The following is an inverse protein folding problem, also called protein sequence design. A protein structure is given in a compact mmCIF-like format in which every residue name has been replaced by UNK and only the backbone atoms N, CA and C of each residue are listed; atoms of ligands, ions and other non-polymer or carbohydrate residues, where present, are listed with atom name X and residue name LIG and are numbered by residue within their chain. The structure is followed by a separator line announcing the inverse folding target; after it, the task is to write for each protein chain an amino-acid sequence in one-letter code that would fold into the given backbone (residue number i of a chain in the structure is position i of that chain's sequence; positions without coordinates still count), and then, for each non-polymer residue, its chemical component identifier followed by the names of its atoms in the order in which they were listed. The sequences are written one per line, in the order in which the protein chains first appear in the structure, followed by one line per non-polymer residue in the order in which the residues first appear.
data_IF_154328319812
#
_entry.id   IF_154328319812
#
_cell.length_a   1.000
_cell.length_b   1.000
_cell.length_c   1.000
_cell.angle_alpha   90.00
_cell.angle_beta   90.00
_cell.angle_gamma   90.00
#
_symmetry.space_group_name_H-M   'P 1'
#
loop_
_entity.id
_entity.type
_entity.pdbx_description
1 polymer ?
#
# COMPACT_ATOMS: atom_id res chain seq x y z
N UNK A 1 27.57 -32.48 64.31
CA UNK A 1 27.81 -32.44 62.22
C UNK A 1 27.46 -33.16 61.44
N UNK A 2 26.33 -33.15 60.50
CA UNK A 2 26.33 -32.01 59.87
C UNK A 2 25.08 -31.14 59.27
N UNK A 3 25.10 -30.21 58.69
CA UNK A 3 23.73 -29.43 58.20
C UNK A 3 24.01 -29.42 56.84
N UNK A 4 23.51 -30.07 55.98
CA UNK A 4 23.27 -29.52 54.43
C UNK A 4 21.92 -29.29 54.45
N UNK A 5 22.29 -27.76 54.17
CA UNK A 5 21.52 -27.29 53.02
C UNK A 5 21.11 -27.12 51.87
N UNK A 6 20.06 -28.15 50.99
CA UNK A 6 19.93 -27.84 49.42
C UNK A 6 20.98 -26.76 48.79
N UNK A 7 21.57 -26.80 48.13
CA UNK A 7 22.32 -26.16 47.45
C UNK A 7 21.48 -25.79 46.16
N UNK A 8 20.80 -24.65 46.23
CA UNK A 8 20.23 -23.85 44.98
C UNK A 8 20.90 -23.86 43.85
N UNK A 9 20.72 -25.38 42.85
CA UNK A 9 21.36 -25.32 41.68
C UNK A 9 20.65 -24.63 40.90
N UNK A 10 21.69 -22.98 40.24
CA UNK A 10 21.06 -22.06 39.65
C UNK A 10 21.50 -22.71 37.87
N UNK A 11 20.39 -23.31 37.00
CA UNK A 11 20.71 -24.11 35.84
C UNK A 11 19.69 -23.38 34.71
N UNK A 12 20.16 -21.82 34.80
CA UNK A 12 19.44 -21.33 33.92
C UNK A 12 20.72 -20.13 33.25
N UNK A 13 22.05 -20.14 33.35
CA UNK A 13 22.59 -18.56 32.79
C UNK A 13 22.66 -18.63 31.65
N UNK A 14 23.64 -20.13 30.37
CA UNK A 14 23.30 -19.58 29.25
C UNK A 14 22.32 -20.12 28.20
N UNK A 15 21.83 -21.42 28.88
CA UNK A 15 20.28 -21.38 28.29
C UNK A 15 19.22 -20.52 28.08
N UNK A 16 19.29 -19.60 29.81
CA UNK A 16 18.08 -18.87 30.00
C UNK A 16 18.01 -17.75 29.45
N UNK A 17 19.70 -17.50 28.68
CA UNK A 17 20.31 -16.24 28.41
C UNK A 17 20.04 -15.92 26.92
N UNK A 18 20.00 -17.20 26.00
CA UNK A 18 19.29 -17.60 24.70
C UNK A 18 18.24 -17.33 24.63
N UNK A 19 17.43 -18.42 25.97
CA UNK A 19 15.85 -18.35 25.44
C UNK A 19 15.30 -16.91 25.54
N UNK A 20 15.98 -16.23 26.44
CA UNK A 20 15.13 -14.51 26.48
C UNK A 20 15.81 -13.72 25.47
N UNK A 21 16.88 -13.88 24.81
CA UNK A 21 17.55 -13.28 23.21
C UNK A 21 16.50 -13.81 22.14
N UNK A 22 16.03 -15.34 22.27
CA UNK A 22 15.49 -15.50 21.53
C UNK A 22 13.56 -15.48 21.70
N UNK A 23 13.36 -15.07 22.33
CA UNK A 23 12.03 -14.67 22.64
C UNK A 23 11.82 -13.07 21.81
N UNK A 24 10.45 -13.05 21.63
CA UNK A 24 9.87 -11.87 21.02
C UNK A 24 10.30 -10.44 21.72
N UNK A 25 10.49 -9.42 21.19
CA UNK A 25 10.34 -8.08 21.93
C UNK A 25 8.97 -7.81 22.39
N UNK A 26 8.85 -7.39 23.20
CA UNK A 26 7.27 -6.84 24.11
C UNK A 26 7.49 -5.40 22.77
N UNK A 27 6.23 -4.97 22.41
CA UNK A 27 6.36 -3.88 21.26
C UNK A 27 7.18 -3.03 21.83
N UNK A 28 6.92 -2.30 23.30
CA UNK A 28 7.78 -1.08 23.64
C UNK A 28 8.85 -1.32 23.51
N UNK A 29 9.81 -2.30 23.69
CA UNK A 29 11.15 -2.77 23.66
C UNK A 29 11.48 -2.27 22.14
N UNK A 30 10.98 -2.54 20.98
CA UNK A 30 11.24 -2.66 19.49
C UNK A 30 11.50 -1.47 19.37
N UNK A 31 13.08 -1.53 18.40
CA UNK A 31 13.43 -0.41 18.23
C UNK A 31 12.98 0.38 16.98
N UNK A 32 12.36 -0.13 16.12
CA UNK A 32 11.14 0.10 14.93
C UNK A 32 9.63 0.04 15.49
N UNK A 33 8.93 1.10 15.66
CA UNK A 33 7.33 0.83 16.02
C UNK A 33 6.21 1.37 14.63
N UNK A 34 5.35 0.94 14.58
CA UNK A 34 4.43 1.37 13.57
C UNK A 34 4.13 2.51 14.35
N UNK A 35 4.25 4.10 13.16
CA UNK A 35 3.85 5.16 13.51
C UNK A 35 4.76 6.27 14.73
N UNK A 36 5.97 5.82 14.22
CA UNK A 36 7.28 6.66 14.46
C UNK A 36 6.92 7.83 14.15
N UNK A 37 7.18 8.85 15.01
CA UNK A 37 7.05 10.75 14.47
C UNK A 37 8.35 10.81 13.26
N UNK A 38 7.82 11.44 11.72
CA UNK A 38 9.00 12.00 11.17
C UNK A 38 8.31 13.25 11.35
N UNK A 39 8.93 13.57 9.92
CA UNK A 39 8.14 15.30 9.55
C UNK A 39 9.55 16.47 10.00
N UNK A 40 10.86 16.05 10.65
CA UNK A 40 11.71 17.14 11.12
C UNK A 40 12.68 17.32 10.18
N UNK A 41 12.53 16.57 8.67
CA UNK A 41 13.34 17.22 7.93
C UNK A 41 12.62 18.17 6.93
N UNK A 42 12.31 19.59 6.63
CA UNK A 42 11.92 20.14 5.65
C UNK A 42 12.89 21.22 5.20
N UNK A 43 13.27 21.00 3.51
CA UNK A 43 14.46 21.24 2.86
C UNK A 43 13.53 22.52 2.46
N UNK A 44 12.11 22.78 2.21
CA UNK A 44 11.75 24.17 1.19
C UNK A 44 10.93 24.81 2.14
N UNK A 45 10.99 26.41 1.92
CA UNK A 45 10.60 27.28 2.96
C UNK A 45 9.42 27.19 2.27
N UNK A 46 7.73 27.93 3.41
CA UNK A 46 6.60 27.88 3.28
C UNK A 46 6.53 28.83 1.61
N UNK A 47 7.43 29.73 1.15
CA UNK A 47 7.21 30.18 -0.13
C UNK A 47 7.25 29.35 -1.05
N UNK A 48 8.44 28.30 -1.39
CA UNK A 48 8.65 27.22 -1.76
C UNK A 48 7.48 26.21 -2.36
N UNK A 49 7.31 26.02 -0.51
CA UNK A 49 5.83 25.10 -0.51
C UNK A 49 4.57 25.73 -1.68
N UNK A 50 4.40 26.93 -0.91
CA UNK A 50 3.19 27.60 -1.93
C UNK A 50 3.38 28.02 -3.42
N UNK A 51 4.83 28.15 -3.66
CA UNK A 51 4.86 27.95 -5.28
C UNK A 51 4.88 26.58 -5.96
N UNK A 52 5.40 25.82 -5.84
CA UNK A 52 5.03 24.05 -5.93
C UNK A 52 3.63 23.66 -5.73
N UNK A 53 2.64 24.71 -4.78
CA UNK A 53 1.71 24.00 -5.36
C UNK A 53 0.92 25.04 -6.39
N UNK A 54 1.00 26.01 -6.08
CA UNK A 54 0.37 27.02 -7.25
C UNK A 54 0.51 26.32 -8.46
N UNK A 55 1.94 26.11 -8.91
CA UNK A 55 2.20 25.64 -10.29
C UNK A 55 1.99 24.05 -10.64
N UNK A 56 0.97 23.36 -9.41
CA UNK A 56 0.11 21.89 -9.72
C UNK A 56 -1.24 22.21 -9.97
N UNK A 57 -1.74 23.43 -9.10
CA UNK A 57 -2.95 23.96 -9.52
C UNK A 57 -3.40 24.29 -10.56
N UNK A 58 -1.97 25.01 -11.64
CA UNK A 58 -2.11 26.01 -12.69
C UNK A 58 -2.15 25.00 -13.52
N UNK A 59 -1.06 23.88 -13.33
CA UNK A 59 -0.99 22.72 -14.48
C UNK A 59 -2.49 21.86 -14.62
N UNK A 60 -3.04 21.37 -13.31
CA UNK A 60 -4.38 20.93 -13.46
C UNK A 60 -5.80 21.66 -14.12
N UNK A 61 -5.24 23.10 -13.85
CA UNK A 61 -6.80 23.82 -14.22
C UNK A 61 -6.28 24.58 -15.63
N UNK A 62 -4.78 24.73 -16.05
CA UNK A 62 -4.78 25.02 -17.51
C UNK A 62 -4.31 24.45 -18.25
N UNK A 63 -3.87 23.30 -18.09
CA UNK A 63 -3.38 22.56 -18.88
C UNK A 63 -4.19 21.00 -18.93
N UNK A 64 -4.52 20.85 -17.30
CA UNK A 64 -5.74 19.40 -17.34
C UNK A 64 -4.95 18.04 -17.22
N UNK A 65 -5.48 17.05 -17.32
CA UNK A 65 -5.07 15.49 -17.72
C UNK A 65 -5.65 15.28 -18.73
N UNK A 66 -5.20 14.10 -19.56
CA UNK A 66 -5.51 13.78 -20.86
C UNK A 66 -6.21 12.37 -20.46
N UNK A 67 -6.63 11.44 -21.40
CA UNK A 67 -6.85 10.17 -21.44
C UNK A 67 -8.04 9.92 -20.31
N UNK A 68 -9.10 10.81 -20.02
CA UNK A 68 -9.97 10.44 -18.46
C UNK A 68 -10.52 9.62 -18.92
N UNK A 69 -11.72 8.39 -18.19
CA UNK A 69 -12.39 7.47 -18.67
C UNK A 69 -13.79 8.45 -18.48
N UNK A 70 -15.12 7.95 -18.62
CA UNK A 70 -16.63 8.62 -18.88
C UNK A 70 -16.94 8.86 -17.44
N UNK A 71 -17.03 7.97 -16.25
CA UNK A 71 -16.86 8.19 -15.43
C UNK A 71 -16.12 9.34 -14.18
N UNK A 72 -15.12 9.51 -14.92
CA UNK A 72 -14.24 10.69 -14.43
C UNK A 72 -14.75 11.89 -15.07
N UNK A 73 -14.88 12.22 -16.14
CA UNK A 73 -15.60 13.15 -17.01
C UNK A 73 -16.65 13.35 -16.21
N UNK A 74 -17.64 12.73 -15.66
CA UNK A 74 -19.22 12.92 -15.26
C UNK A 74 -18.61 13.53 -13.75
N UNK A 75 -18.87 12.63 -13.15
CA UNK A 75 -18.04 13.45 -11.85
C UNK A 75 -17.39 14.78 -11.46
N UNK A 76 -15.83 14.56 -12.26
CA UNK A 76 -15.36 16.21 -12.30
C UNK A 76 -16.75 17.16 -12.81
N UNK A 77 -17.09 17.28 -14.05
CA UNK A 77 -17.66 18.31 -14.66
C UNK A 77 -18.86 18.33 -13.81
N UNK A 78 -19.33 17.63 -12.95
CA UNK A 78 -20.71 17.84 -12.02
C UNK A 78 -19.98 18.44 -11.20
N UNK A 79 -18.84 18.54 -10.40
CA UNK A 79 -18.81 19.09 -9.63
C UNK A 79 -18.03 20.30 -9.96
N UNK A 80 -17.79 20.59 -11.24
CA UNK A 80 -17.50 22.30 -11.90
C UNK A 80 -15.98 22.30 -12.46
N UNK A 81 -15.93 21.02 -12.96
CA UNK A 81 -14.53 20.68 -13.78
C UNK A 81 -15.00 20.93 -15.34
N UNK A 82 -13.88 20.58 -16.66
CA UNK A 82 -14.83 21.01 -17.83
C UNK A 82 -13.70 19.94 -18.51
N UNK A 83 -14.41 19.85 -19.92
CA UNK A 83 -13.48 18.99 -20.98
C UNK A 83 -12.86 20.10 -21.67
N UNK A 84 -11.81 20.07 -22.37
CA UNK A 84 -10.98 21.68 -23.49
C UNK A 84 -11.56 20.35 -24.66
N UNK A 85 -10.82 21.46 -26.08
CA UNK A 85 -11.40 20.94 -27.05
C UNK A 85 -10.63 19.94 -27.73
N UNK A 86 -9.36 19.64 -26.90
CA UNK A 86 -8.17 18.52 -27.25
C UNK A 86 -8.53 17.45 -26.54
N UNK A 87 -9.43 17.38 -25.44
CA UNK A 87 -9.70 16.15 -24.66
C UNK A 87 -9.15 15.91 -23.40
N UNK A 88 -8.69 17.32 -23.11
CA UNK A 88 -8.39 17.15 -21.66
C UNK A 88 -9.76 17.50 -20.38
N UNK A 89 -9.25 16.87 -19.16
CA UNK A 89 -9.73 17.32 -18.30
C UNK A 89 -9.55 18.25 -17.28
N UNK A 90 -10.02 18.85 -17.15
CA UNK A 90 -9.89 20.57 -16.38
C UNK A 90 -10.47 20.40 -15.21
N UNK A 91 -9.89 20.93 -13.93
CA UNK A 91 -9.69 20.99 -12.66
C UNK A 91 -9.56 22.21 -12.22
N UNK A 92 -10.80 23.52 -11.64
CA UNK A 92 -10.45 24.24 -10.80
C UNK A 92 -9.77 24.23 -9.71
N UNK A 93 -9.26 25.14 -8.92
CA UNK A 93 -8.65 25.45 -7.48
C UNK A 93 -9.73 24.95 -6.43
N UNK A 94 -10.71 25.73 -6.78
CA UNK A 94 -11.52 25.23 -5.81
C UNK A 94 -12.26 24.11 -5.94
N UNK A 95 -12.25 23.04 -6.99
CA UNK A 95 -12.92 21.64 -6.68
C UNK A 95 -11.61 20.83 -6.18
N UNK A 96 -10.34 20.87 -6.42
CA UNK A 96 -9.11 20.23 -6.10
C UNK A 96 -9.11 20.63 -4.38
N UNK A 97 -9.18 21.96 -4.19
CA UNK A 97 -9.11 22.16 -2.27
C UNK A 97 -10.25 21.25 -1.63
N UNK A 98 -11.75 21.48 -2.36
CA UNK A 98 -12.73 21.12 -2.17
C UNK A 98 -12.49 19.14 -1.49
N UNK A 99 -12.15 19.26 -2.50
CA UNK A 99 -11.58 17.33 -2.46
C UNK A 99 -10.57 17.04 -1.46
N UNK A 100 -9.78 18.00 -1.30
CA UNK A 100 -8.29 18.05 -0.31
C UNK A 100 -9.13 18.04 1.20
N UNK A 101 -10.28 19.11 0.90
CA UNK A 101 -11.08 18.98 2.32
C UNK A 101 -12.11 17.74 2.83
N UNK A 102 -12.07 17.73 2.18
CA UNK A 102 -13.57 16.03 2.52
C UNK A 102 -12.17 14.78 2.43
N UNK A 103 -10.71 14.61 1.96
CA UNK A 103 -10.04 13.59 1.99
C UNK A 103 -10.17 13.29 3.42
N UNK A 104 -10.36 12.18 3.98
CA UNK A 104 -9.53 11.56 5.51
C UNK A 104 -8.06 12.05 5.66
N UNK A 105 -7.99 12.81 6.65
CA UNK A 105 -6.33 13.28 7.67
C UNK A 105 -6.08 11.71 8.19
N UNK A 106 -6.74 11.17 8.76
CA UNK A 106 -6.72 10.33 9.98
C UNK A 106 -7.26 9.04 9.71
N UNK A 107 -6.79 7.90 9.93
CA UNK A 107 -7.70 6.48 9.69
C UNK A 107 -6.70 5.34 9.96
N UNK A 108 -7.31 4.12 10.32
CA UNK A 108 -6.56 2.78 10.59
C UNK A 108 -6.67 2.02 9.00
N UNK A 109 -5.56 1.78 8.63
CA UNK A 109 -5.54 0.53 7.71
C UNK A 109 -5.40 -0.65 8.01
N UNK A 110 -6.07 -1.61 8.81
CA UNK A 110 -6.29 -2.53 9.34
C UNK A 110 -5.37 -3.66 8.96
N UNK A 111 -5.00 -4.23 9.54
CA UNK A 111 -4.65 -5.87 9.63
C UNK A 111 -5.48 -7.07 9.21
N UNK A 112 -4.80 -7.70 9.03
CA UNK A 112 -6.20 -9.01 9.07
C UNK A 112 -5.96 -9.98 10.86
N UNK A 113 -4.89 -9.40 11.14
CA UNK A 113 -5.16 -9.20 12.77
C UNK A 113 -5.23 -7.87 13.43
N UNK A 114 -6.28 -7.50 14.32
CA UNK A 114 -6.70 -6.53 14.53
C UNK A 114 -5.47 -5.79 15.32
N UNK A 115 -4.71 -5.89 16.33
CA UNK A 115 -3.35 -6.33 16.57
C UNK A 115 -2.32 -5.41 15.86
N UNK A 116 -2.21 -5.92 14.64
CA UNK A 116 -1.19 -5.22 13.49
C UNK A 116 -1.63 -4.76 12.72
N UNK A 117 -3.36 -4.00 12.73
CA UNK A 117 -3.48 -2.65 12.38
C UNK A 117 -2.60 -1.43 12.64
N UNK A 118 -2.70 -0.40 11.82
CA UNK A 118 -2.03 0.85 11.58
C UNK A 118 -2.70 1.68 11.63
N UNK A 119 -2.45 3.31 12.54
CA UNK A 119 -3.22 4.41 12.43
C UNK A 119 -2.07 5.68 11.38
N UNK A 120 -2.88 5.51 9.94
CA UNK A 120 -2.19 6.60 8.73
C UNK A 120 -2.58 7.73 9.24
N UNK A 121 -2.09 8.81 9.00
CA UNK A 121 -2.05 10.03 8.73
C UNK A 121 -1.35 10.80 9.61
N UNK A 122 -1.17 12.65 9.51
CA UNK A 122 -0.23 13.25 10.56
C UNK A 122 1.50 12.78 9.77
N UNK A 123 2.22 13.24 10.85
CA UNK A 123 3.84 12.90 10.89
C UNK A 123 3.92 11.61 11.22
N UNK A 124 3.09 10.27 11.40
CA UNK A 124 3.29 9.08 11.59
C UNK A 124 3.80 7.86 10.40
N UNK A 125 5.49 7.57 10.66
CA UNK A 125 5.70 6.95 9.81
C UNK A 125 5.76 5.62 9.77
N UNK A 126 5.28 4.43 8.87
CA UNK A 126 5.59 3.42 8.37
C UNK A 126 6.28 2.55 7.92
N UNK A 127 6.77 1.46 8.31
CA UNK A 127 8.07 0.80 6.86
C UNK A 127 6.90 -0.19 6.50
N UNK A 128 7.04 -0.44 5.04
CA UNK A 128 6.42 -1.59 4.28
C UNK A 128 7.36 -1.80 3.24
N UNK A 129 7.10 -3.27 2.59
CA UNK A 129 7.53 -3.26 1.06
C UNK A 129 6.40 -2.69 0.07
N UNK A 130 7.03 -2.66 -1.01
CA UNK A 130 6.42 -2.33 -2.53
C UNK A 130 7.27 -3.04 -3.53
N UNK A 131 6.58 -2.97 -4.48
CA UNK A 131 7.11 -3.40 -6.08
C UNK A 131 6.06 -4.09 -6.76
N UNK A 132 7.07 -4.55 -8.14
CA UNK A 132 6.15 -5.72 -8.65
C UNK A 132 7.54 -6.31 -9.71
N UNK A 133 9.06 -6.34 -9.11
CA UNK A 133 9.62 -7.50 -9.58
C UNK A 133 8.84 -8.57 -10.70
N UNK A 134 9.96 -8.97 -11.66
CA UNK A 134 9.07 -9.86 -12.47
C UNK A 134 10.18 -11.04 -12.16
N UNK A 135 11.28 -10.79 -11.48
CA UNK A 135 12.16 -12.18 -11.38
C UNK A 135 12.71 -11.84 -9.77
N UNK A 136 13.23 -13.06 -9.02
CA UNK A 136 13.24 -13.26 -7.96
C UNK A 136 14.78 -13.86 -7.89
N UNK A 137 15.44 -13.21 -6.89
CA UNK A 137 16.71 -14.01 -6.81
C UNK A 137 17.03 -15.19 -6.20
N UNK A 138 17.40 -15.80 -6.56
CA UNK A 138 17.77 -17.68 -5.91
C UNK A 138 19.27 -17.49 -5.02
N UNK A 139 19.28 -17.13 -3.76
CA UNK A 139 20.58 -17.12 -3.33
C UNK A 139 21.32 -18.40 -3.12
N UNK A 140 20.87 -20.06 -3.91
CA UNK A 140 21.68 -20.93 -3.65
C UNK A 140 22.22 -20.81 -4.76
N UNK A 141 21.98 -20.42 -5.86
CA UNK A 141 22.27 -20.58 -7.41
C UNK A 141 23.14 -18.91 -7.26
N UNK A 142 22.99 -18.07 -6.80
CA UNK A 142 23.56 -16.54 -7.07
C UNK A 142 23.04 -16.30 -8.47
N UNK A 143 21.90 -16.94 -9.05
CA UNK A 143 21.18 -16.53 -10.27
C UNK A 143 19.54 -15.98 -10.05
N UNK A 144 18.87 -15.28 -11.22
CA UNK A 144 17.87 -14.78 -10.98
C UNK A 144 16.78 -15.91 -11.86
N UNK A 145 15.61 -15.86 -11.28
CA UNK A 145 14.61 -17.01 -12.17
C UNK A 145 13.11 -16.22 -11.94
N UNK A 146 12.04 -16.12 -12.61
CA UNK A 146 10.74 -15.87 -12.67
C UNK A 146 9.66 -15.79 -11.19
N UNK A 147 9.90 -15.05 -10.80
CA UNK A 147 8.62 -14.97 -9.64
C UNK A 147 7.64 -15.82 -10.00
N UNK A 148 6.88 -16.49 -8.89
CA UNK A 148 5.62 -17.23 -8.75
C UNK A 148 4.69 -16.82 -7.75
N UNK A 149 3.69 -17.54 -7.78
CA UNK A 149 2.68 -17.16 -6.57
C UNK A 149 3.14 -17.90 -5.40
N UNK A 150 3.72 -18.76 -4.86
CA UNK A 150 4.55 -19.24 -4.07
C UNK A 150 5.70 -17.90 -3.57
N UNK A 151 6.34 -17.25 -4.65
CA UNK A 151 6.89 -16.22 -3.53
C UNK A 151 6.36 -14.63 -3.50
N UNK A 152 5.73 -14.52 -3.67
CA UNK A 152 4.50 -13.38 -3.07
C UNK A 152 4.36 -14.12 -1.58
N UNK A 153 3.76 -15.24 -1.36
CA UNK A 153 3.34 -15.84 -0.34
C UNK A 153 4.29 -15.56 0.92
N UNK A 154 5.55 -16.40 0.43
CA UNK A 154 6.74 -16.43 1.23
C UNK A 154 7.37 -15.13 1.52
N UNK A 155 7.42 -13.81 0.66
CA UNK A 155 7.60 -13.09 0.62
C UNK A 155 6.47 -12.22 1.93
N UNK A 156 5.46 -12.26 1.59
CA UNK A 156 4.56 -11.95 2.95
C UNK A 156 4.59 -12.16 4.14
N UNK A 157 4.52 -13.73 4.13
CA UNK A 157 5.14 -14.83 5.12
C UNK A 157 6.57 -14.08 5.96
N UNK A 158 7.63 -13.65 5.32
CA UNK A 158 8.73 -13.13 6.06
C UNK A 158 8.38 -11.62 6.37
N UNK A 159 7.23 -10.74 5.88
CA UNK A 159 7.13 -9.16 6.21
C UNK A 159 6.16 -9.48 7.74
N UNK A 160 5.77 -10.76 7.78
CA UNK A 160 4.77 -11.39 8.94
C UNK A 160 5.61 -11.08 10.11
N UNK A 161 6.83 -11.67 10.34
CA UNK A 161 7.77 -12.11 10.94
C UNK A 161 8.61 -10.83 11.06
N UNK A 162 8.48 -9.80 10.79
CA UNK A 162 9.77 -8.69 10.11
C UNK A 162 9.09 -7.61 11.29
N UNK A 163 9.14 -7.69 12.74
CA UNK A 163 8.69 -6.03 13.59
C UNK A 163 9.26 -4.81 13.19
N UNK A 164 10.71 -4.64 12.26
CA UNK A 164 10.33 -3.50 11.80
C UNK A 164 9.62 -3.01 10.44
N UNK A 165 8.76 -3.94 9.91
CA UNK A 165 7.95 -4.05 8.87
C UNK A 165 6.65 -3.79 9.06
N UNK A 166 5.61 -2.95 9.11
CA UNK A 166 4.24 -2.80 9.36
C UNK A 166 3.13 -3.02 8.46
N UNK A 167 3.84 -2.78 7.00
CA UNK A 167 2.08 -3.29 5.78
C UNK A 167 3.01 -4.40 4.79
N UNK A 168 2.78 -5.06 4.16
CA UNK A 168 3.08 -5.61 3.07
C UNK A 168 2.46 -5.08 1.61
N UNK A 169 3.29 -4.40 1.06
CA UNK A 169 2.67 -4.84 -0.35
C UNK A 169 3.30 -5.48 -1.44
N UNK A 170 2.50 -6.36 -2.34
CA UNK A 170 3.47 -7.80 -3.15
C UNK A 170 4.76 -6.88 -3.60
N UNK A 171 5.66 -7.98 -3.46
CA UNK A 171 7.09 -7.21 -3.77
C UNK A 171 7.35 -8.01 -5.50
N UNK A 172 7.03 -8.94 -5.39
CA UNK A 172 6.79 -9.42 -7.06
C UNK A 172 5.68 -9.73 -7.44
N UNK A 173 5.59 -10.35 -8.67
CA UNK A 173 4.42 -10.55 -9.81
C UNK A 173 4.95 -11.95 -10.33
N UNK A 174 3.62 -12.77 -9.68
CA UNK A 174 3.44 -13.77 -10.04
C UNK A 174 3.21 -14.36 -11.85
N UNK A 175 4.61 -14.71 -11.93
CA UNK A 175 5.21 -14.83 -13.53
C UNK A 175 4.37 -16.20 -13.77
N UNK A 176 3.72 -16.96 -12.98
CA UNK A 176 3.79 -18.89 -13.60
C UNK A 176 2.24 -18.45 -13.41
N UNK A 177 1.63 -17.64 -13.57
CA UNK A 177 0.33 -17.10 -13.77
C UNK A 177 0.12 -16.58 -14.98
N UNK A 178 -0.94 -17.01 -16.43
CA UNK A 178 -0.54 -16.09 -17.54
C UNK A 178 -2.00 -15.50 -17.69
N UNK A 179 -3.42 -16.06 -17.23
CA UNK A 179 -4.38 -15.23 -17.20
C UNK A 179 -4.39 -14.17 -16.36
N UNK A 180 -4.78 -12.84 -16.86
CA UNK A 180 -4.91 -11.58 -15.42
C UNK A 180 -5.63 -11.88 -14.77
N UNK A 181 -6.72 -12.45 -14.41
CA UNK A 181 -7.61 -13.31 -13.88
C UNK A 181 -6.75 -13.86 -13.11
N UNK A 182 -6.52 -14.86 -13.40
CA UNK A 182 -6.05 -15.72 -11.92
C UNK A 182 -4.76 -15.41 -11.60
N UNK A 183 -3.70 -14.55 -12.31
CA UNK A 183 -2.95 -13.48 -11.26
C UNK A 183 -3.09 -12.49 -10.29
N UNK A 184 -4.39 -11.76 -10.50
CA UNK A 184 -5.00 -11.14 -9.46
C UNK A 184 -5.11 -11.49 -8.34
N UNK A 185 -6.08 -12.78 -8.56
CA UNK A 185 -7.11 -13.67 -7.46
C UNK A 185 -6.07 -14.37 -6.71
N UNK A 186 -5.38 -15.48 -7.25
CA UNK A 186 -4.19 -15.55 -6.74
C UNK A 186 -3.47 -14.59 -6.02
N UNK A 187 -2.74 -13.94 -6.31
CA UNK A 187 -2.20 -12.61 -5.47
C UNK A 187 -2.49 -12.25 -4.55
N UNK A 188 -3.94 -11.87 -4.56
CA UNK A 188 -4.56 -10.47 -3.38
C UNK A 188 -4.93 -12.10 -2.47
N UNK A 189 -4.96 -13.32 -2.82
CA UNK A 189 -5.13 -14.65 -1.76
C UNK A 189 -3.84 -14.61 -1.02
N UNK A 190 -2.61 -15.01 -2.14
CA UNK A 190 -1.48 -15.28 -1.15
C UNK A 190 -1.22 -14.02 -0.42
N UNK A 191 -1.41 -13.05 -0.49
CA UNK A 191 -1.37 -11.84 0.20
C UNK A 191 -1.87 -11.57 1.37
N UNK A 192 -3.29 -12.15 1.42
CA UNK A 192 -4.41 -11.88 2.67
C UNK A 192 -3.93 -13.19 3.41
N UNK A 193 -3.74 -14.41 3.14
CA UNK A 193 -3.48 -15.55 3.76
C UNK A 193 -2.13 -15.42 4.20
N UNK A 194 -0.87 -14.46 3.50
CA UNK A 194 0.13 -14.43 3.64
C UNK A 194 0.96 -13.53 5.07
N UNK A 195 -0.15 -12.95 5.52
CA UNK A 195 0.51 -12.01 6.16
C UNK A 195 -1.14 -11.50 7.63
N UNK A 196 -0.79 -11.20 8.77
CA UNK A 196 -1.72 -10.72 9.49
C UNK A 196 -1.52 -9.10 9.26
N UNK A 197 -0.64 -8.75 8.78
CA UNK A 197 -0.76 -6.71 8.63
C UNK A 197 -1.48 -6.29 8.14
N UNK A 198 -1.70 -5.48 7.72
CA UNK A 198 -2.18 -4.20 6.34
C UNK A 198 -1.48 -4.67 5.38
N UNK A 199 -1.87 -4.68 4.32
CA UNK A 199 -1.45 -5.23 2.82
C UNK A 199 -1.62 -4.68 1.46
N UNK A 200 -1.23 -4.83 0.45
CA UNK A 200 -1.77 -4.01 -0.44
C UNK A 200 -1.38 -4.87 -2.15
N UNK A 201 -1.91 -4.48 -3.39
CA UNK A 201 -1.62 -5.39 -4.44
C UNK A 201 -2.27 -4.76 -5.53
N UNK A 202 -1.84 -5.08 -6.82
CA UNK A 202 -2.45 -4.02 -7.49
C UNK A 202 -3.59 -5.30 -8.44
N UNK A 203 -4.22 -4.10 -9.23
CA UNK A 203 -5.20 -5.39 -10.09
C UNK A 203 -5.21 -5.01 -11.70
N UNK A 204 -5.16 -5.68 -12.83
CA UNK A 204 -5.52 -5.45 -14.11
C UNK A 204 -6.65 -5.06 -14.37
N UNK A 205 -7.85 -5.45 -13.93
CA UNK A 205 -9.22 -5.43 -14.46
C UNK A 205 -10.16 -4.66 -13.90
N UNK A 206 -10.90 -4.08 -13.85
CA UNK A 206 -12.19 -3.45 -13.23
C UNK A 206 -13.07 -4.40 -12.01
N UNK A 207 -13.13 -5.77 -13.55
CA UNK A 207 -13.75 -6.88 -12.62
C UNK A 207 -13.53 -7.62 -11.96
N UNK A 208 -12.12 -7.97 -12.20
CA UNK A 208 -10.96 -8.67 -10.92
C UNK A 208 -11.08 -8.23 -9.53
N UNK A 209 -10.99 -6.47 -9.18
CA UNK A 209 -11.19 -6.05 -8.13
C UNK A 209 -12.73 -6.38 -7.26
N UNK A 210 -13.94 -6.52 -8.07
CA UNK A 210 -15.04 -7.22 -7.56
C UNK A 210 -14.97 -8.05 -7.56
N UNK A 211 -14.41 -9.55 -7.94
CA UNK A 211 -14.36 -11.23 -7.79
C UNK A 211 -12.75 -11.21 -6.35
N UNK A 212 -12.48 -10.38 -6.39
CA UNK A 212 -11.62 -10.07 -4.91
C UNK A 212 -12.02 -9.49 -3.71
N UNK A 213 -12.88 -8.57 -3.95
CA UNK A 213 -13.90 -8.58 -2.66
C UNK A 213 -14.32 -9.42 -2.39
N UNK A 214 -15.12 -10.14 -3.54
CA UNK A 214 -16.10 -10.90 -3.04
C UNK A 214 -15.43 -12.44 -2.32
N UNK A 215 -14.49 -12.32 -2.75
CA UNK A 215 -13.33 -13.26 -2.13
C UNK A 215 -12.71 -13.11 -0.25
N UNK A 216 -12.58 -11.82 -0.18
CA UNK A 216 -12.16 -11.55 1.07
C UNK A 216 -13.60 -11.23 1.96
N UNK A 217 -14.65 -10.86 1.53
CA UNK A 217 -15.93 -11.12 2.04
C UNK A 217 -16.60 -12.19 2.44
N UNK A 218 -16.08 -13.28 1.86
CA UNK A 218 -16.39 -14.81 2.05
C UNK A 218 -15.03 -14.63 3.15
N UNK A 219 -14.01 -14.74 3.12
CA UNK A 219 -13.25 -14.93 3.95
C UNK A 219 -13.70 -14.38 5.50
N UNK A 220 -13.92 -12.72 5.08
CA UNK A 220 -14.65 -12.22 6.75
C UNK A 220 -16.01 -12.75 7.32
N UNK A 221 -16.67 -13.23 6.74
CA UNK A 221 -18.22 -13.83 7.19
C UNK A 221 -19.25 -13.67 6.15
N UNK A 222 -18.97 -12.71 5.44
CA UNK A 222 -20.27 -12.32 4.30
C UNK A 222 -20.14 -11.39 3.37
N UNK A 223 -20.94 -10.92 2.47
CA UNK A 223 -20.93 -9.73 1.95
C UNK A 223 -20.98 -8.08 2.63
N UNK A 224 -19.89 -7.63 1.96
CA UNK A 224 -19.91 -6.23 2.91
C UNK A 224 -18.77 -5.97 4.24
N UNK A 225 -18.15 -7.26 4.43
CA UNK A 225 -17.12 -7.27 5.83
C UNK A 225 -16.15 -6.28 5.06
N UNK A 226 -15.56 -6.65 3.73
CA UNK A 226 -14.70 -5.98 3.47
C UNK A 226 -14.56 -4.56 3.41
N UNK A 227 -15.60 -3.93 3.23
CA UNK A 227 -15.75 -2.49 3.54
C UNK A 227 -15.65 -1.78 4.62
N UNK A 228 -16.21 -2.59 5.72
CA UNK A 228 -16.20 -2.37 7.17
C UNK A 228 -15.07 -2.35 7.81
N UNK A 229 -13.62 -2.94 7.05
CA UNK A 229 -12.47 -3.40 7.59
C UNK A 229 -11.51 -3.67 6.38
N UNK A 230 -11.66 -2.84 5.81
CA UNK A 230 -10.30 -2.85 4.75
C UNK A 230 -8.99 -3.08 5.00
N UNK A 231 -8.65 -3.96 5.02
CA UNK A 231 -7.27 -4.80 5.21
C UNK A 231 -6.30 -4.72 4.10
N UNK A 232 -6.68 -4.45 3.00
CA UNK A 232 -5.55 -4.60 1.60
C UNK A 232 -6.29 -3.61 0.94
N UNK A 233 -4.91 -2.92 0.38
CA UNK A 233 -5.65 -1.66 -0.14
C UNK A 233 -4.66 -1.61 -1.70
N UNK A 234 -5.32 -0.87 -2.81
CA UNK A 234 -5.24 -1.04 -4.26
C UNK A 234 -3.40 0.00 -4.66
N UNK A 235 -2.74 -0.56 -5.41
CA UNK A 235 -1.50 0.02 -5.69
C UNK A 235 -1.70 0.47 -7.09
N UNK A 236 -2.35 1.64 -7.74
CA UNK A 236 -2.18 1.87 -8.67
C UNK A 236 -1.29 3.49 -9.15
N UNK A 237 -0.96 2.87 -10.17
CA UNK A 237 -0.34 3.75 -11.01
C UNK A 237 -0.86 4.22 -11.83
N UNK A 238 -2.00 5.33 -11.56
CA UNK A 238 -3.11 6.19 -12.11
C UNK A 238 -2.48 6.87 -13.29
N UNK A 239 -1.39 7.51 -13.16
CA UNK A 239 -1.12 8.65 -14.27
C UNK A 239 0.33 7.84 -15.10
N UNK A 240 0.30 8.09 -16.50
CA UNK A 240 1.27 8.11 -17.53
C UNK A 240 1.90 9.34 -17.42
N UNK A 241 3.18 9.65 -16.80
CA UNK A 241 3.77 11.17 -16.98
C UNK A 241 4.19 11.28 -18.45
N UNK A 242 3.86 12.75 -19.46
CA UNK A 242 3.38 13.42 -18.43
C UNK A 242 1.38 13.48 -18.28
N UNK A 243 1.45 14.05 -17.34
CA UNK A 243 -0.05 14.65 -17.31
C UNK A 243 -1.61 13.81 -18.07
N UNK A 244 -1.33 12.45 -17.99
CA UNK A 244 -2.64 11.72 -18.94
C UNK A 244 -2.71 10.46 -17.95
N UNK A 245 -4.08 9.86 -17.99
CA UNK A 245 -4.55 8.56 -16.82
C UNK A 245 -3.96 7.30 -17.50
N UNK A 246 -3.71 6.32 -16.93
CA UNK A 246 -3.23 4.85 -17.30
C UNK A 246 -4.51 4.09 -17.05
N UNK A 247 -5.20 4.49 -18.17
CA UNK A 247 -6.92 4.05 -18.72
C UNK A 247 -7.39 2.96 -17.82
N UNK A 248 -6.33 2.00 -17.80
CA UNK A 248 -6.88 0.48 -17.35
C UNK A 248 -6.85 0.49 -15.46
N UNK A 249 -5.73 1.56 -14.87
CA UNK A 249 -5.73 1.56 -13.75
C UNK A 249 -6.78 2.19 -12.88
N UNK A 250 -7.19 3.75 -13.68
CA UNK A 250 -8.20 4.51 -13.47
C UNK A 250 -9.73 3.64 -13.33
N UNK A 251 -10.07 2.92 -14.35
CA UNK A 251 -11.08 1.79 -14.38
C UNK A 251 -11.38 0.52 -13.06
N UNK A 252 -9.67 -0.10 -12.94
CA UNK A 252 -9.87 -0.71 -11.74
C UNK A 252 -10.27 0.61 -10.21
N UNK A 253 -9.46 1.84 -10.22
CA UNK A 253 -10.17 2.78 -9.59
C UNK A 253 -11.09 2.70 -8.88
N UNK A 254 -12.59 3.14 -10.40
CA UNK A 254 -13.69 3.14 -9.55
C UNK A 254 -14.22 1.97 -9.56
N UNK A 255 -13.88 0.61 -9.40
CA UNK A 255 -14.36 -0.27 -8.61
C UNK A 255 -13.66 -0.70 -7.32
N UNK A 256 -12.39 -0.01 -6.76
CA UNK A 256 -11.89 0.26 -5.59
C UNK A 256 -12.74 1.34 -4.58
N UNK A 257 -13.00 2.77 -5.51
CA UNK A 257 -13.87 3.50 -4.84
C UNK A 257 -15.35 2.86 -4.42
N UNK A 258 -15.83 2.07 -5.26
CA UNK A 258 -17.34 1.58 -5.03
C UNK A 258 -17.15 0.48 -3.70
N UNK A 259 -15.97 -0.29 -4.11
CA UNK A 259 -15.99 -1.49 -2.75
C UNK A 259 -15.62 -0.76 -1.32
N UNK A 260 -14.89 0.65 -1.76
CA UNK A 260 -14.49 0.74 -0.36
C UNK A 260 -13.43 0.53 0.35
N UNK A 261 -12.55 -0.04 -0.88
CA UNK A 261 -10.67 -0.40 -0.88
C UNK A 261 -10.03 0.85 -0.70
N UNK A 262 -9.18 0.79 0.03
CA UNK A 262 -7.89 2.35 0.49
C UNK A 262 -6.97 2.20 -1.23
N UNK A 263 -7.01 3.27 -1.49
CA UNK A 263 -6.07 3.58 -2.63
C UNK A 263 -4.90 4.03 -2.70
N UNK A 264 -3.54 3.68 -2.71
CA UNK A 264 -2.58 4.17 -2.73
C UNK A 264 -2.12 4.44 -4.26
N UNK A 265 -1.95 6.16 -4.72
CA UNK A 265 -1.79 6.49 -6.00
C UNK A 265 -0.36 6.65 -5.92
N UNK A 266 -0.05 6.51 -7.29
CA UNK A 266 1.84 6.37 -7.57
C UNK A 266 1.53 6.79 -9.02
N UNK A 267 2.43 7.55 -8.62
CA UNK A 267 2.93 8.76 -10.04
C UNK A 267 4.84 8.35 -10.36
N UNK A 268 5.09 8.22 -11.46
CA UNK A 268 6.51 8.01 -11.63
C UNK A 268 7.10 9.14 -12.25
N UNK A 269 7.31 10.11 -12.32
CA UNK A 269 7.64 10.99 -13.37
C UNK A 269 9.57 10.90 -13.33
N UNK A 270 10.13 10.84 -14.66
CA UNK A 270 11.48 10.08 -14.38
C UNK A 270 11.85 12.11 -14.83
N UNK A 271 12.90 12.31 -14.07
CA UNK A 271 13.77 14.12 -14.01
C UNK A 271 14.41 13.52 -15.49
N UNK A 272 14.21 14.57 -16.62
CA UNK A 272 14.71 14.76 -17.72
C UNK A 272 14.06 13.84 -19.11
N UNK A 273 12.84 13.04 -18.79
CA UNK A 273 12.89 12.03 -19.56
C UNK A 273 11.39 12.74 -19.50
N UNK A 274 10.18 11.86 -18.68
CA UNK A 274 8.67 11.78 -18.50
C UNK A 274 8.54 13.22 -17.39
N UNK A 275 9.52 13.74 -17.01
CA UNK A 275 9.34 14.91 -16.16
C UNK A 275 10.23 16.05 -16.38
N UNK A 276 10.19 17.19 -16.11
CA UNK A 276 11.86 18.32 -16.20
C UNK A 276 12.25 17.95 -14.90
#
# INVERSE_FOLDING_TARGET
MSNEQPRRRRTGGRSGRIAARQAPLEVDDRPVRPGMSGGLYKPLSEADLEQVYDAAIDLLERLGMGSPIPEFIEVVTDAGGWMDEHGRLHYPKALVEGAIELAAKDWIWHGWDEANSIDVGGDRVHFGTAGAAVLMHDYQTNTFRHSTGNDVYDCARLVDQLDNIHFFVRTVVARDREDSRELDLNTAFATMVGTTKPSGTSWFEKQHVYDTVEMFDMAMGGEGEFRKRPFIAANNTFVVPPLRFAEESIKCMVAQVETGMPINLLSAGQAGATSP
#
